data_IF_111348609949
#
_entry.id   IF_111348609949
#
_cell.length_a   1.000
_cell.length_b   1.000
_cell.length_c   1.000
_cell.angle_alpha   90.00
_cell.angle_beta   90.00
_cell.angle_gamma   90.00
#
_symmetry.space_group_name_H-M   'P 1'
#
loop_
_entity.id
_entity.type
_entity.pdbx_description
1 polymer ?
#
# COMPACT_ATOMS: atom_id res chain seq x y z
N UNK A 1 37.71 -2.14 11.81
CA UNK A 1 37.71 -1.20 10.91
C UNK A 1 36.87 -1.72 9.58
N UNK A 2 37.08 -2.70 9.42
CA UNK A 2 36.63 -3.74 8.47
C UNK A 2 35.47 -3.92 8.64
N UNK A 3 34.37 -4.99 9.79
CA UNK A 3 33.53 -5.06 10.09
C UNK A 3 32.93 -3.82 10.72
N UNK A 4 33.31 -2.33 10.84
CA UNK A 4 32.74 -0.85 11.07
C UNK A 4 31.77 -0.93 9.97
N UNK A 5 32.36 -0.91 8.81
CA UNK A 5 31.72 -0.29 6.90
C UNK A 5 31.01 -1.57 6.73
N UNK A 6 31.44 -3.19 6.79
CA UNK A 6 29.99 -4.57 6.36
C UNK A 6 28.49 -3.92 7.32
N UNK A 7 28.48 -3.86 7.99
CA UNK A 7 27.22 -3.92 8.86
C UNK A 7 26.01 -2.43 8.35
N UNK A 8 26.80 -1.08 7.98
CA UNK A 8 25.92 -0.07 7.23
C UNK A 8 25.69 -0.45 6.14
N UNK A 9 26.74 -1.02 5.21
CA UNK A 9 26.53 -1.64 3.73
C UNK A 9 25.37 -2.81 3.65
N UNK A 10 25.69 -3.99 4.20
CA UNK A 10 24.34 -4.74 4.37
C UNK A 10 23.35 -4.41 4.80
N UNK A 11 22.73 -3.17 6.01
CA UNK A 11 21.88 -3.16 6.30
C UNK A 11 21.09 -2.06 5.11
N UNK A 12 22.21 -1.37 4.24
CA UNK A 12 21.71 -0.58 3.40
C UNK A 12 21.32 -1.17 2.00
N UNK A 13 22.00 -2.05 1.76
CA UNK A 13 21.26 -3.47 0.71
C UNK A 13 20.18 -4.13 1.09
N UNK A 14 19.78 -4.38 2.18
CA UNK A 14 18.78 -5.19 2.26
C UNK A 14 17.81 -3.69 2.45
N UNK A 15 17.90 -2.57 3.28
CA UNK A 15 16.89 -1.71 2.73
C UNK A 15 16.43 -1.18 0.46
N UNK A 16 17.78 -1.99 0.02
CA UNK A 16 17.26 -1.13 -1.47
C UNK A 16 16.87 -2.78 -2.18
N UNK A 17 16.80 -3.98 -1.32
CA UNK A 17 16.25 -5.20 -1.56
C UNK A 17 14.19 -5.35 -1.20
N UNK A 18 14.36 -4.91 -0.13
CA UNK A 18 12.90 -4.06 0.77
C UNK A 18 12.65 -2.98 -0.48
N UNK A 19 12.96 -2.00 -0.17
CA UNK A 19 12.53 -1.07 -0.96
C UNK A 19 12.74 -0.98 -2.13
N UNK A 20 13.36 -1.58 -3.14
CA UNK A 20 13.44 -1.15 -4.34
C UNK A 20 12.57 -1.82 -5.42
N UNK A 21 12.20 -0.89 -6.40
CA UNK A 21 11.56 -0.96 -7.31
C UNK A 21 11.58 -1.80 -8.75
N UNK A 22 12.09 -2.73 -8.99
CA UNK A 22 12.71 -2.91 -10.43
C UNK A 22 12.49 -4.51 -10.49
N UNK A 23 11.32 -5.11 -10.14
CA UNK A 23 11.56 -6.38 -10.40
C UNK A 23 11.28 -7.04 -12.02
N UNK A 24 11.06 -8.57 -12.39
CA UNK A 24 10.23 -9.02 -14.04
C UNK A 24 8.81 -8.54 -13.59
N UNK A 25 8.07 -8.49 -14.74
CA UNK A 25 6.85 -8.25 -15.26
C UNK A 25 6.22 -9.58 -14.26
N UNK A 26 4.94 -9.74 -13.58
CA UNK A 26 3.78 -11.24 -13.56
C UNK A 26 3.77 -11.78 -14.79
N UNK A 27 3.91 -13.32 -14.80
CA UNK A 27 3.72 -14.15 -15.47
C UNK A 27 2.11 -14.80 -15.30
N UNK A 28 1.54 -14.80 -16.81
CA UNK A 28 0.40 -14.92 -16.79
C UNK A 28 -0.19 -16.05 -15.34
N UNK A 29 0.60 -17.10 -14.92
CA UNK A 29 0.30 -18.29 -14.13
C UNK A 29 -0.22 -17.47 -12.85
N UNK A 30 0.94 -16.43 -12.67
CA UNK A 30 0.59 -15.81 -11.43
C UNK A 30 -0.86 -14.89 -11.21
N UNK A 31 -0.87 -13.91 -12.60
CA UNK A 31 -2.36 -13.37 -12.90
C UNK A 31 -2.97 -14.34 -12.66
N UNK A 32 -3.16 -15.34 -13.23
CA UNK A 32 -4.27 -16.38 -13.31
C UNK A 32 -4.89 -16.68 -12.17
N UNK A 33 -3.47 -17.32 -11.39
CA UNK A 33 -4.00 -17.87 -9.77
C UNK A 33 -4.17 -17.18 -8.92
N UNK A 34 -4.65 -15.51 -9.05
CA UNK A 34 -4.57 -14.91 -8.09
C UNK A 34 -6.21 -14.24 -8.29
N UNK A 35 -6.34 -14.01 -9.75
CA UNK A 35 -7.57 -14.19 -10.03
C UNK A 35 -8.69 -15.37 -9.73
N UNK A 36 -8.29 -16.18 -9.62
CA UNK A 36 -9.26 -17.81 -9.60
C UNK A 36 -9.08 -17.56 -7.80
N UNK A 37 -7.94 -16.92 -7.00
CA UNK A 37 -8.57 -16.68 -5.50
C UNK A 37 -9.68 -15.11 -5.30
N UNK A 38 -9.06 -14.58 -5.83
CA UNK A 38 -10.63 -13.44 -6.25
C UNK A 38 -11.66 -13.95 -6.28
N UNK A 39 -12.18 -14.56 -7.72
CA UNK A 39 -13.48 -15.18 -7.74
C UNK A 39 -13.76 -16.19 -6.95
N UNK A 40 -12.70 -17.38 -6.25
CA UNK A 40 -13.28 -18.08 -4.80
C UNK A 40 -13.66 -17.25 -3.87
N UNK A 41 -13.96 -15.86 -3.68
CA UNK A 41 -14.17 -15.33 -2.91
C UNK A 41 -15.20 -14.72 -3.21
N UNK A 42 -15.79 -14.88 -4.56
CA UNK A 42 -17.15 -14.08 -4.56
C UNK A 42 -17.12 -12.56 -5.41
N UNK A 43 -16.03 -11.92 -5.25
CA UNK A 43 -15.85 -10.75 -5.85
C UNK A 43 -16.11 -10.26 -7.64
N UNK A 44 -16.01 -11.53 -7.79
CA UNK A 44 -16.11 -11.37 -9.87
C UNK A 44 -17.56 -11.42 -10.05
N UNK A 45 -18.87 -11.53 -8.81
CA UNK A 45 -19.99 -11.69 -8.98
C UNK A 45 -20.63 -10.32 -8.55
N UNK A 46 -19.85 -9.83 -7.40
CA UNK A 46 -20.89 -9.22 -6.30
C UNK A 46 -19.78 -7.63 -6.96
N UNK A 47 -18.99 -7.61 -7.56
CA UNK A 47 -18.52 -6.55 -8.10
C UNK A 47 -17.77 -6.89 -9.43
N UNK A 48 -18.02 -6.87 -10.50
CA UNK A 48 -17.72 -7.16 -11.86
C UNK A 48 -16.66 -6.18 -12.38
N UNK A 49 -17.30 -5.17 -12.49
CA UNK A 49 -16.42 -3.77 -12.97
C UNK A 49 -14.92 -4.05 -12.31
N UNK A 50 -14.92 -4.04 -10.44
CA UNK A 50 -13.54 -4.38 -9.96
C UNK A 50 -13.02 -5.34 -10.19
N UNK A 51 -13.73 -6.43 -10.64
CA UNK A 51 -12.95 -7.42 -11.49
C UNK A 51 -12.23 -7.38 -12.48
N UNK A 52 -12.50 -7.01 -13.66
CA UNK A 52 -12.19 -6.26 -14.63
C UNK A 52 -11.13 -5.35 -14.61
N UNK A 53 -11.53 -4.48 -13.77
CA UNK A 53 -10.07 -3.16 -13.64
C UNK A 53 -8.85 -3.87 -13.00
N UNK A 54 -9.52 -4.91 -12.20
CA UNK A 54 -7.89 -5.90 -11.48
C UNK A 54 -7.44 -6.32 -12.39
N UNK A 55 -8.09 -7.23 -13.32
CA UNK A 55 -7.64 -8.09 -14.77
C UNK A 55 -6.85 -7.10 -15.53
N UNK A 56 -7.23 -5.81 -15.44
CA UNK A 56 -6.76 -4.72 -16.46
C UNK A 56 -5.36 -4.29 -15.86
N UNK A 57 -5.72 -3.68 -14.66
CA UNK A 57 -4.10 -3.86 -13.72
C UNK A 57 -3.32 -4.90 -13.85
N UNK A 58 -2.86 -5.65 -13.47
CA UNK A 58 -2.40 -7.06 -13.90
C UNK A 58 -1.86 -7.23 -15.15
N UNK A 59 -2.30 -7.30 -16.07
CA UNK A 59 -2.09 -7.79 -17.39
C UNK A 59 -1.15 -6.29 -17.89
N UNK A 60 -1.28 -5.19 -17.69
CA UNK A 60 -0.03 -3.92 -17.58
C UNK A 60 1.13 -3.99 -16.58
N UNK A 61 1.24 -5.19 -16.60
CA UNK A 61 2.13 -5.18 -15.53
C UNK A 61 3.95 -4.76 -16.44
N UNK A 62 5.16 -3.62 -15.83
CA UNK A 62 6.24 -3.30 -16.10
C UNK A 62 7.39 -3.89 -15.34
N UNK A 63 6.83 -4.41 -13.84
CA UNK A 63 7.67 -4.94 -13.05
C UNK A 63 8.29 -3.39 -12.26
N UNK A 64 7.66 -2.26 -12.64
CA UNK A 64 7.95 -1.18 -12.13
C UNK A 64 7.14 -0.96 -10.91
N UNK A 65 7.79 0.07 -9.68
CA UNK A 65 6.84 0.66 -8.95
C UNK A 65 5.74 1.53 -9.65
N UNK A 66 4.73 1.65 -8.75
CA UNK A 66 3.60 2.33 -9.36
C UNK A 66 2.83 2.78 -7.79
N UNK A 67 2.00 3.95 -7.87
CA UNK A 67 1.37 4.35 -6.42
C UNK A 67 -0.43 4.54 -7.09
N UNK A 68 -0.96 3.63 -6.21
CA UNK A 68 -2.63 4.12 -5.91
C UNK A 68 -2.99 5.13 -5.10
N UNK A 69 -3.66 5.91 -5.92
CA UNK A 69 -4.31 7.45 -5.42
C UNK A 69 -5.73 6.30 -5.32
N UNK A 70 -5.82 7.06 -3.99
CA UNK A 70 -7.46 6.20 -3.48
C UNK A 70 -7.77 7.83 -3.28
N UNK A 71 -9.12 8.03 -3.49
CA UNK A 71 -10.35 9.26 -3.04
C UNK A 71 -11.37 8.42 -2.07
N UNK A 72 -11.72 8.64 -0.82
CA UNK A 72 -12.19 8.14 -0.03
C UNK A 72 -13.87 8.90 0.54
N UNK A 73 -14.67 8.55 0.40
CA UNK A 73 -15.87 8.95 1.11
C UNK A 73 -16.27 8.39 2.34
N UNK A 74 -16.37 7.97 3.31
CA UNK A 74 -16.55 7.24 4.44
C UNK A 74 -18.29 7.24 4.24
N UNK A 75 -18.66 6.26 4.77
CA UNK A 75 -20.17 6.16 5.06
C UNK A 75 -20.06 7.11 6.37
N UNK A 76 -21.67 7.59 7.08
CA UNK A 76 -21.83 8.31 8.21
C UNK A 76 -22.17 7.54 8.93
N UNK A 77 -22.43 6.13 8.98
CA UNK A 77 -22.53 5.17 9.90
C UNK A 77 -21.87 4.03 9.37
N UNK A 78 -21.36 3.01 9.98
CA UNK A 78 -20.63 1.97 9.20
C UNK A 78 -21.61 0.96 9.13
N UNK A 79 -21.34 0.09 8.00
CA UNK A 79 -22.52 -0.55 7.53
C UNK A 79 -21.96 -2.18 8.14
N UNK A 80 -21.90 -2.69 9.13
CA UNK A 80 -21.82 -4.05 9.28
C UNK A 80 -22.83 -5.20 9.16
N UNK A 81 -22.64 -6.08 8.58
CA UNK A 81 -23.73 -7.36 8.53
C UNK A 81 -24.29 -7.15 10.39
N UNK A 82 -25.37 -7.17 10.27
CA UNK A 82 -26.40 -7.72 11.28
C UNK A 82 -25.55 -9.05 12.32
N UNK A 83 -25.72 -7.99 14.02
CA UNK A 83 -24.85 -9.44 14.85
C UNK A 83 -23.20 -9.62 14.64
N UNK A 84 -23.22 -8.00 14.25
CA UNK A 84 -21.50 -7.76 14.49
C UNK A 84 -20.95 -7.37 15.94
N UNK A 85 -19.79 -7.64 16.04
CA UNK A 85 -20.04 -6.67 17.90
C UNK A 85 -19.37 -5.76 17.71
N UNK A 86 -19.17 -4.84 16.28
CA UNK A 86 -18.46 -3.78 16.04
C UNK A 86 -19.30 -2.46 15.98
N UNK A 87 -19.41 -1.17 16.63
CA UNK A 87 -20.57 -0.08 16.40
C UNK A 87 -19.81 0.21 15.01
N UNK A 88 -20.85 1.63 14.53
CA UNK A 88 -21.28 1.99 13.14
C UNK A 88 -20.21 3.49 13.42
N UNK A 89 -19.31 3.35 14.15
CA UNK A 89 -18.04 4.39 13.54
C UNK A 89 -17.11 3.95 12.27
N UNK A 90 -17.73 4.96 11.00
CA UNK A 90 -16.86 4.34 9.84
C UNK A 90 -15.64 4.40 10.05
N UNK A 91 -14.78 5.68 10.55
CA UNK A 91 -13.62 6.15 11.10
C UNK A 91 -13.03 4.98 11.64
N UNK A 92 -13.28 4.67 12.96
CA UNK A 92 -12.97 3.47 13.33
C UNK A 92 -12.74 1.76 12.78
N UNK A 93 -14.02 1.77 12.14
CA UNK A 93 -13.77 0.63 11.26
C UNK A 93 -12.94 0.82 9.80
N UNK A 94 -12.11 1.44 9.77
CA UNK A 94 -11.34 2.37 8.65
C UNK A 94 -9.83 1.87 9.51
N UNK A 95 -9.80 2.46 10.34
CA UNK A 95 -8.16 2.56 11.27
C UNK A 95 -8.18 0.90 12.03
N UNK A 96 -9.76 0.02 12.05
CA UNK A 96 -9.33 -1.62 12.07
C UNK A 96 -8.67 -2.16 10.86
N UNK A 97 -9.29 -2.31 9.73
CA UNK A 97 -8.62 -2.52 8.63
C UNK A 97 -7.29 -1.66 7.94
N UNK A 98 -6.93 -0.93 8.59
CA UNK A 98 -5.65 -0.41 8.15
C UNK A 98 -4.57 -0.73 9.32
N UNK A 99 -5.21 -1.14 10.63
CA UNK A 99 -3.92 -2.02 11.27
C UNK A 99 -3.62 -3.17 11.19
N UNK A 100 -4.91 -4.11 10.37
CA UNK A 100 -4.59 -5.33 9.82
C UNK A 100 -4.17 -5.12 8.71
N UNK A 101 -4.42 -4.61 8.00
CA UNK A 101 -3.50 -4.70 6.05
C UNK A 101 -1.98 -3.54 6.18
N UNK A 102 -1.53 -2.99 6.65
CA UNK A 102 -0.56 -2.28 6.78
C UNK A 102 1.18 -3.21 7.04
N UNK A 103 0.23 -3.88 8.21
CA UNK A 103 1.48 -4.79 8.15
C UNK A 103 2.12 -5.74 7.02
N UNK A 104 1.08 -6.51 6.81
CA UNK A 104 0.74 -6.99 5.19
C UNK A 104 2.08 -6.00 3.91
N UNK A 105 1.18 -5.11 3.51
CA UNK A 105 1.76 -3.87 3.33
C UNK A 105 3.29 -3.61 2.67
N UNK A 106 3.62 -3.24 4.18
CA UNK A 106 4.87 -2.92 4.77
C UNK A 106 6.04 -4.03 4.29
N UNK A 107 5.56 -5.35 4.77
CA UNK A 107 6.14 -6.87 4.92
C UNK A 107 6.91 -7.09 2.88
N UNK A 108 6.21 -6.54 1.96
CA UNK A 108 5.82 -7.08 0.90
C UNK A 108 6.83 -5.70 0.20
N UNK A 109 7.24 -4.45 1.00
CA UNK A 109 8.14 -3.07 0.67
C UNK A 109 7.60 -2.61 -0.01
N UNK A 110 5.69 -2.42 -0.03
CA UNK A 110 4.77 -1.10 -0.16
C UNK A 110 4.43 -0.29 0.79
N UNK A 111 4.47 0.70 0.04
CA UNK A 111 4.76 1.58 1.47
C UNK A 111 3.59 2.72 1.28
N UNK A 112 2.94 3.66 2.44
CA UNK A 112 1.79 4.69 2.43
C UNK A 112 2.65 5.95 2.07
N UNK A 113 2.82 6.84 0.89
CA UNK A 113 3.37 7.83 1.08
C UNK A 113 2.84 9.17 1.31
N UNK A 114 1.48 9.01 1.25
CA UNK A 114 0.80 10.04 1.81
C UNK A 114 -0.80 9.64 2.26
N UNK A 115 -1.09 10.24 2.84
CA UNK A 115 -2.90 10.27 3.72
C UNK A 115 -2.83 11.64 4.36
N UNK A 116 -4.11 12.05 4.05
CA UNK A 116 -4.35 13.27 4.51
C UNK A 116 -6.08 13.32 4.29
N UNK A 117 -6.81 14.02 5.41
CA UNK A 117 -7.86 14.59 4.80
C UNK A 117 -8.28 16.04 4.40
N UNK A 118 -9.09 15.81 3.36
CA UNK A 118 -9.45 16.74 2.32
C UNK A 118 -9.73 17.68 3.40
N UNK A 119 -8.92 18.91 3.50
CA UNK A 119 -9.07 20.66 4.34
C UNK A 119 -10.31 21.73 3.47
N UNK A 120 -10.49 21.39 2.64
CA UNK A 120 -11.71 22.26 1.74
C UNK A 120 -11.72 21.74 0.46
N UNK A 121 -12.41 22.50 -0.65
CA UNK A 121 -12.77 23.11 -2.11
C UNK A 121 -12.36 24.18 -2.80
N UNK A 122 -11.42 23.79 -3.96
CA UNK A 122 -11.41 25.28 -4.70
C UNK A 122 -11.55 25.01 -5.88
N UNK A 123 -11.35 24.11 -7.15
CA UNK A 123 -11.41 23.72 -8.10
C UNK A 123 -12.34 22.28 -8.35
N UNK A 124 -13.17 22.17 -8.89
CA UNK A 124 -13.86 20.86 -8.55
C UNK A 124 -15.44 20.69 -10.04
N UNK A 125 -15.24 19.48 -10.35
CA UNK A 125 -16.61 19.13 -11.56
C UNK A 125 -17.67 19.62 -10.76
N UNK A 126 -18.14 19.84 -11.89
CA UNK A 126 -19.67 20.06 -11.19
C UNK A 126 -20.69 18.93 -10.47
N UNK A 127 -19.95 17.78 -10.30
CA UNK A 127 -21.11 16.75 -9.97
C UNK A 127 -19.39 15.69 -9.15
N UNK A 128 -18.65 16.47 -8.54
CA UNK A 128 -17.06 16.13 -7.51
C UNK A 128 -17.86 14.78 -6.59
N UNK A 129 -17.86 13.84 -6.20
CA UNK A 129 -17.82 13.05 -4.97
C UNK A 129 -16.79 14.24 -3.62
N UNK A 130 -18.18 14.25 -2.52
CA UNK A 130 -17.20 15.01 -1.55
C UNK A 130 -16.34 14.30 -0.62
N UNK A 131 -14.82 13.62 -1.06
CA UNK A 131 -13.93 12.61 -1.04
C UNK A 131 -13.18 13.70 0.37
N UNK A 132 -13.30 12.81 1.45
CA UNK A 132 -12.67 12.78 3.06
C UNK A 132 -11.54 13.03 2.96
N UNK A 133 -11.13 11.96 2.43
CA UNK A 133 -9.36 11.60 2.74
C UNK A 133 -9.05 11.19 1.08
N UNK A 134 -7.81 11.30 1.22
CA UNK A 134 -6.74 10.99 0.08
C UNK A 134 -5.71 10.30 0.50
N UNK A 135 -5.11 8.90 -0.24
CA UNK A 135 -4.55 8.04 0.34
C UNK A 135 -3.63 7.68 -0.77
N UNK A 136 -2.53 8.19 -0.49
CA UNK A 136 -1.39 7.44 -1.45
C UNK A 136 -0.86 6.01 -0.79
N UNK A 137 -0.65 5.08 -2.15
CA UNK A 137 0.13 4.17 -1.33
C UNK A 137 0.78 3.81 -2.23
N UNK A 138 2.06 4.02 -2.40
CA UNK A 138 3.44 3.17 -3.50
C UNK A 138 3.29 1.27 -3.11
N UNK A 139 3.39 0.81 -4.47
CA UNK A 139 3.38 -0.58 -4.42
C UNK A 139 4.95 -1.00 -5.08
N UNK A 140 5.57 -1.04 -4.55
CA UNK A 140 6.72 -2.04 -5.16
C UNK A 140 7.19 -2.14 -6.49
N UNK A 141 5.86 -3.42 -6.60
CA UNK A 141 5.66 -4.23 -7.78
C UNK A 141 4.08 -4.48 -7.84
N UNK A 142 3.58 -4.90 -9.32
CA UNK A 142 2.35 -5.74 -8.80
C UNK A 142 2.66 -7.17 -8.37
N UNK A 143 3.36 -7.75 -8.26
CA UNK A 143 3.96 -8.88 -8.20
C UNK A 143 3.70 -9.10 -6.03
N UNK A 144 4.05 -7.49 -5.56
CA UNK A 144 3.57 -7.43 -4.19
C UNK A 144 2.83 -6.22 -3.63
N UNK A 145 2.14 -5.86 -4.87
CA UNK A 145 0.53 -5.83 -4.57
C UNK A 145 -0.35 -7.06 -4.17
N UNK A 146 -0.60 -8.05 -5.35
CA UNK A 146 -1.09 -9.09 -5.08
C UNK A 146 -0.58 -9.87 -3.93
N UNK A 147 0.86 -10.34 -3.12
CA UNK A 147 1.57 -10.63 -1.91
C UNK A 147 0.61 -9.64 -0.79
N UNK A 148 0.31 -8.96 -0.91
CA UNK A 148 0.00 -7.70 0.33
C UNK A 148 -1.37 -8.34 0.55
N UNK A 149 -2.45 -8.43 -0.77
CA UNK A 149 -3.98 -8.58 -0.67
C UNK A 149 -4.35 -10.15 -0.64
N UNK A 150 -3.29 -11.15 -1.07
CA UNK A 150 -3.40 -12.70 -0.43
C UNK A 150 -3.10 -12.82 0.85
N UNK A 151 -2.66 -12.22 1.67
CA UNK A 151 -2.07 -11.79 3.02
C UNK A 151 -3.46 -11.60 3.92
N UNK A 152 -4.66 -11.16 3.53
CA UNK A 152 -5.82 -10.46 4.28
C UNK A 152 -7.17 -10.64 3.59
N UNK A 153 -7.08 -11.61 2.13
CA UNK A 153 -8.35 -11.72 1.24
C UNK A 153 -9.13 -12.83 1.75
N UNK A 154 -8.40 -13.18 2.84
CA UNK A 154 -8.98 -14.81 3.60
C UNK A 154 -9.58 -14.41 4.89
N UNK A 155 -8.68 -13.43 5.54
CA UNK A 155 -9.13 -12.90 6.37
C UNK A 155 -10.47 -12.06 6.90
N UNK A 156 -11.22 -11.84 7.73
CA UNK A 156 -11.99 -10.77 8.03
C UNK A 156 -11.72 -9.15 8.25
N UNK A 157 -10.95 -9.24 7.09
CA UNK A 157 -9.94 -7.46 7.94
C UNK A 157 -11.08 -7.15 6.62
N UNK A 158 -11.90 -7.21 5.08
CA UNK A 158 -11.95 -6.95 4.11
C UNK A 158 -13.78 -5.98 4.91
N UNK A 159 -13.96 -6.59 5.72
CA UNK A 159 -15.72 -6.28 6.07
C UNK A 159 -15.26 -4.91 6.77
N UNK A 160 -14.25 -4.77 7.35
CA UNK A 160 -13.90 -3.32 8.04
C UNK A 160 -14.03 -2.12 6.45
N UNK A 161 -13.18 -2.63 5.64
CA UNK A 161 -12.92 -1.79 4.59
C UNK A 161 -14.73 -1.28 4.12
N UNK A 162 -15.27 -2.41 3.76
CA UNK A 162 -16.45 -2.52 3.15
C UNK A 162 -17.17 -1.83 4.13
N UNK A 163 -17.56 -2.02 5.51
CA UNK A 163 -18.66 -0.67 6.55
C UNK A 163 -18.19 0.30 6.44
N UNK A 164 -16.59 0.87 6.09
CA UNK A 164 -16.42 2.01 6.30
C UNK A 164 -16.31 2.79 5.44
N UNK A 165 -16.63 2.41 3.65
CA UNK A 165 -16.25 3.02 3.07
C UNK A 165 -17.54 3.30 1.82
N UNK A 166 -18.17 4.78 1.72
CA UNK A 166 -19.25 4.43 1.09
C UNK A 166 -19.19 4.66 -0.71
N UNK A 167 -17.89 5.62 -0.76
CA UNK A 167 -17.69 5.77 -2.15
C UNK A 167 -16.02 5.55 -2.26
N UNK A 168 -15.39 4.65 -3.49
CA UNK A 168 -13.75 5.11 -3.38
C UNK A 168 -13.70 5.45 -4.60
N UNK A 169 -12.71 6.13 -5.19
CA UNK A 169 -12.13 6.26 -6.58
C UNK A 169 -10.74 5.76 -6.59
N UNK A 170 -10.34 4.92 -6.82
CA UNK A 170 -9.09 4.40 -6.95
C UNK A 170 -8.63 4.15 -8.46
N UNK A 171 -6.94 4.16 -9.02
CA UNK A 171 -6.71 4.48 -9.66
C UNK A 171 -5.04 4.66 -9.58
N UNK A 172 -3.98 3.76 -10.27
CA UNK A 172 -2.69 3.61 -10.42
C UNK A 172 -2.03 4.86 -11.32
N UNK A 173 -0.92 5.75 -10.84
CA UNK A 173 -0.50 6.47 -11.48
C UNK A 173 1.23 6.31 -11.16
N UNK A 174 1.54 6.70 -12.40
CA UNK A 174 3.26 6.28 -12.39
C UNK A 174 4.05 7.57 -11.74
N UNK A 175 4.77 7.86 -10.46
CA UNK A 175 5.49 9.19 -10.08
C UNK A 175 6.35 9.52 -11.25
N UNK A 176 6.87 10.62 -12.03
CA UNK A 176 7.33 11.08 -12.85
C UNK A 176 8.52 11.62 -11.92
N UNK A 177 8.42 11.63 -10.86
CA UNK A 177 9.39 12.07 -10.06
C UNK A 177 9.87 10.77 -9.00
N UNK A 178 10.59 10.33 -9.37
CA UNK A 178 11.46 8.82 -8.30
C UNK A 178 11.49 9.42 -7.43
N UNK A 179 10.71 7.91 -6.33
CA UNK A 179 11.04 7.84 -4.80
C UNK A 179 13.02 7.60 -4.42
N UNK A 180 13.94 8.20 -5.49
CA UNK A 180 15.13 8.41 -5.12
C UNK A 180 15.64 8.54 -4.17
N UNK A 181 14.99 9.48 -3.53
CA UNK A 181 15.25 10.54 -2.90
C UNK A 181 14.88 10.17 -1.40
N UNK A 182 14.30 9.15 -1.22
CA UNK A 182 13.95 8.27 0.16
C UNK A 182 15.08 7.42 -0.27
N UNK A 183 15.80 6.82 -1.18
CA UNK A 183 16.75 6.04 -0.98
C UNK A 183 18.30 6.83 -0.60
N UNK A 184 18.52 8.16 -1.10
CA UNK A 184 19.42 8.66 -0.89
C UNK A 184 19.09 9.32 0.57
N UNK A 185 18.16 9.72 1.47
CA UNK A 185 17.82 9.90 2.90
C UNK A 185 18.16 8.90 3.62
N UNK A 186 17.91 7.61 3.43
CA UNK A 186 18.39 6.41 4.10
C UNK A 186 19.92 6.24 3.93
N UNK A 187 20.59 5.81 2.69
CA UNK A 187 22.07 6.34 3.17
C UNK A 187 22.82 7.38 3.86
N UNK A 188 22.27 8.33 3.67
CA UNK A 188 22.47 9.21 4.97
C UNK A 188 22.57 9.25 5.65
N UNK A 189 21.12 8.64 6.34
CA UNK A 189 21.03 8.22 7.97
C UNK A 189 22.29 7.33 8.11
N UNK A 190 21.95 6.44 7.35
CA UNK A 190 23.15 5.08 7.62
C UNK A 190 24.16 5.64 8.08
N UNK A 191 24.95 6.45 7.04
CA UNK A 191 26.32 7.08 7.55
C UNK A 191 25.84 7.82 8.48
N UNK A 192 25.38 8.43 8.84
CA UNK A 192 25.54 9.42 10.10
C UNK A 192 25.28 8.42 11.59
N UNK A 193 24.70 7.53 11.44
CA UNK A 193 24.32 6.55 12.36
C UNK A 193 25.87 6.04 12.58
N UNK A 194 26.52 5.24 11.49
CA UNK A 194 27.72 4.88 11.56
C UNK A 194 29.16 5.32 12.37
N UNK A 195 28.97 6.63 11.44
CA UNK A 195 29.66 7.60 12.20
C UNK A 195 29.76 8.11 13.66
N UNK A 196 28.56 8.36 14.03
CA UNK A 196 28.61 8.45 15.79
C UNK A 196 29.06 7.06 16.28
N UNK A 197 28.65 6.01 15.97
CA UNK A 197 28.91 4.54 16.66
C UNK A 197 30.32 4.29 16.14
N UNK A 198 30.99 4.44 15.25
CA UNK A 198 31.95 4.77 15.55
C UNK A 198 33.14 5.33 16.42
N UNK A 199 32.95 6.63 16.54
CA UNK A 199 33.03 8.12 17.10
C UNK A 199 33.23 7.10 18.21
N UNK A 200 31.89 6.96 19.34
CA UNK A 200 32.13 6.11 20.56
C UNK A 200 32.73 4.97 20.89
N UNK A 201 33.41 3.86 19.38
CA UNK A 201 33.90 2.93 19.73
C UNK A 201 35.58 2.65 19.96
N UNK A 202 35.87 4.46 19.21
CA UNK A 202 37.55 4.78 19.48
C UNK A 202 37.23 5.60 20.61
N UNK A 203 36.33 6.24 21.13
CA UNK A 203 36.83 7.15 22.60
C UNK A 203 36.67 6.84 23.20
N UNK A 204 36.53 4.97 23.77
CA UNK A 204 36.32 4.56 24.80
C UNK A 204 37.15 3.53 24.86
#
# INVERSE_FOLDING_TARGET
MITALLLPLLTYALFLVWYGGRGRPLVEKEINDFLALITSRGIDREDPELFEALKRLLSRDDGREFVMVNLIKYREKAAYPPGSPYGDNAIEADKRYARAFFPHLLRYGNVPVFISRRSGSFIEPQRAEPWQVVAMIRYRSRRDFIRSVRAVVGKDVMIHKWAAIDTTHVFPVRPLFSFIAVRWAVAVLIAVVASFAYSFAVAG
#
